data_IF_485218331762
#
_entry.id   IF_485218331762
#
_cell.length_a   1.000
_cell.length_b   1.000
_cell.length_c   1.000
_cell.angle_alpha   90.00
_cell.angle_beta   90.00
_cell.angle_gamma   90.00
#
_symmetry.space_group_name_H-M   'P 1'
#
loop_
_entity.id
_entity.type
_entity.pdbx_description
1 polymer ?
#
# COMPACT_ATOMS: atom_id res chain seq x y z
N UNK A 1 27.31 3.78 2.41
CA UNK A 1 26.27 4.10 2.67
C UNK A 1 25.88 4.54 1.80
N UNK A 2 24.81 4.06 0.71
CA UNK A 2 24.23 4.67 -0.80
C UNK A 2 23.92 5.96 -0.80
N UNK A 3 24.18 7.30 -1.14
CA UNK A 3 23.77 8.51 -1.29
C UNK A 3 23.11 8.85 -3.10
N UNK A 4 22.21 8.84 -2.70
CA UNK A 4 20.94 9.14 -3.75
C UNK A 4 20.53 10.68 -3.99
N UNK A 5 21.22 10.90 -5.27
CA UNK A 5 21.09 12.37 -5.75
C UNK A 5 20.16 12.10 -6.67
N UNK A 6 19.00 13.46 -6.56
CA UNK A 6 18.19 13.77 -7.41
C UNK A 6 17.57 14.93 -7.70
N UNK A 7 17.45 15.42 -8.42
CA UNK A 7 16.39 16.86 -8.87
C UNK A 7 15.31 17.13 -8.91
N UNK A 8 15.03 17.95 -7.96
CA UNK A 8 13.44 18.21 -7.43
C UNK A 8 12.97 19.57 -8.67
N UNK A 9 11.81 19.73 -9.68
CA UNK A 9 11.41 20.77 -10.11
C UNK A 9 10.96 21.60 -9.22
N UNK A 10 11.31 23.40 -9.44
CA UNK A 10 10.99 24.45 -8.54
C UNK A 10 9.74 24.04 -7.97
N UNK A 11 8.81 23.67 -8.81
CA UNK A 11 7.30 24.00 -7.94
C UNK A 11 7.53 22.94 -6.80
N UNK A 12 7.87 21.83 -7.27
CA UNK A 12 8.04 20.90 -5.99
C UNK A 12 9.08 21.20 -5.09
N UNK A 13 9.83 22.16 -5.26
CA UNK A 13 10.87 22.29 -4.00
C UNK A 13 9.86 23.56 -3.13
N UNK A 14 9.09 23.89 -3.75
CA UNK A 14 8.74 25.68 -2.88
C UNK A 14 7.98 24.71 -1.83
N UNK A 15 6.98 23.52 -2.52
CA UNK A 15 6.12 22.96 -1.57
C UNK A 15 6.35 22.05 -0.73
N UNK A 16 7.65 21.14 -0.64
CA UNK A 16 8.78 20.70 0.07
C UNK A 16 9.01 21.60 1.20
N UNK A 17 9.55 22.68 0.60
CA UNK A 17 10.24 23.90 1.85
C UNK A 17 9.13 24.30 2.71
N UNK A 18 7.80 24.63 2.34
CA UNK A 18 6.70 25.07 3.26
C UNK A 18 6.47 23.98 4.03
N UNK A 19 6.07 22.70 3.69
CA UNK A 19 5.66 21.58 4.20
C UNK A 19 6.58 21.44 5.34
N UNK A 20 8.34 21.44 5.35
CA UNK A 20 9.36 21.34 6.08
C UNK A 20 9.32 22.35 7.30
N UNK A 21 8.67 23.87 6.89
CA UNK A 21 8.61 24.85 7.95
C UNK A 21 6.98 24.44 8.85
N UNK A 22 5.71 24.00 8.14
CA UNK A 22 5.02 23.75 8.87
C UNK A 22 4.92 22.63 9.81
N UNK A 23 5.78 21.36 9.26
CA UNK A 23 5.77 20.20 10.36
C UNK A 23 6.71 19.95 11.06
N UNK A 24 8.02 21.43 11.40
CA UNK A 24 9.15 21.56 12.29
C UNK A 24 10.20 20.82 12.11
N UNK A 25 10.26 19.76 10.08
CA UNK A 25 11.36 19.28 10.10
C UNK A 25 12.74 19.85 10.10
N UNK A 26 13.74 19.53 10.32
CA UNK A 26 15.17 20.35 10.30
C UNK A 26 15.95 20.33 9.15
N UNK A 27 15.86 19.48 7.97
CA UNK A 27 16.11 19.66 7.36
C UNK A 27 15.59 18.58 5.59
N UNK A 28 15.44 18.89 4.42
CA UNK A 28 15.24 18.10 3.42
C UNK A 28 15.66 17.06 3.77
N UNK A 29 16.45 16.31 3.87
CA UNK A 29 17.07 15.62 3.92
C UNK A 29 16.33 14.91 5.50
N UNK A 30 16.16 15.24 6.03
CA UNK A 30 15.39 14.27 7.44
C UNK A 30 13.68 14.51 6.81
N UNK A 31 13.29 15.11 6.32
CA UNK A 31 12.10 14.82 5.63
C UNK A 31 11.92 14.17 4.26
N UNK A 32 12.73 13.77 3.78
CA UNK A 32 12.68 12.78 2.96
C UNK A 32 13.04 11.51 3.47
N UNK A 33 14.50 11.00 4.61
CA UNK A 33 13.95 9.72 5.18
C UNK A 33 12.57 9.60 5.93
N UNK A 34 11.90 10.54 6.38
CA UNK A 34 10.76 10.15 6.82
C UNK A 34 9.77 9.99 6.17
N UNK A 35 9.78 10.32 4.90
CA UNK A 35 8.46 10.50 4.20
C UNK A 35 8.99 8.27 3.07
N UNK A 36 10.30 8.25 3.20
CA UNK A 36 10.88 7.21 2.70
C UNK A 36 10.52 6.09 3.55
N UNK A 37 10.57 6.46 4.93
CA UNK A 37 10.34 5.60 6.02
C UNK A 37 8.74 4.94 6.02
N UNK A 38 7.92 6.43 6.07
CA UNK A 38 6.43 6.71 5.59
C UNK A 38 5.69 5.64 5.01
N UNK A 39 6.35 5.24 3.77
CA UNK A 39 6.41 4.85 2.54
C UNK A 39 6.21 3.31 2.34
N UNK A 40 7.63 3.05 3.38
CA UNK A 40 7.67 1.44 3.56
C UNK A 40 6.96 1.05 4.59
N UNK A 41 6.49 1.77 5.81
CA UNK A 41 5.35 1.36 6.19
C UNK A 41 4.11 1.27 5.80
N UNK A 42 3.83 2.29 5.20
CA UNK A 42 2.47 1.85 4.35
C UNK A 42 2.29 1.09 3.65
N UNK A 43 3.29 0.97 2.88
CA UNK A 43 3.33 -0.55 2.12
C UNK A 43 3.54 -1.55 2.22
N UNK A 44 4.62 -1.55 3.31
CA UNK A 44 4.78 -3.09 3.85
C UNK A 44 3.50 -3.46 5.14
N UNK A 45 2.68 -2.63 5.48
CA UNK A 45 1.64 -2.69 6.04
C UNK A 45 0.35 -2.65 5.54
N UNK A 46 -0.22 -3.27 4.48
CA UNK A 46 -1.33 -2.51 3.77
C UNK A 46 -2.50 -2.64 4.93
N UNK A 47 -2.75 -3.42 6.02
CA UNK A 47 -3.36 -3.89 7.06
C UNK A 47 -2.79 -3.62 8.54
N UNK A 48 -3.52 -3.26 9.45
CA UNK A 48 -2.92 -2.58 10.71
C UNK A 48 -3.30 -3.70 11.50
N UNK A 49 -4.18 -4.66 11.53
CA UNK A 49 -3.99 -5.68 12.24
C UNK A 49 -4.30 -7.26 10.89
N UNK A 50 -4.48 -8.63 11.60
CA UNK A 50 -4.58 -9.73 10.94
C UNK A 50 -6.45 -9.86 10.53
N UNK A 51 -6.95 -9.09 11.50
CA UNK A 51 -8.61 -9.24 11.16
C UNK A 51 -8.91 -8.66 9.96
N UNK A 52 -7.83 -7.51 9.70
CA UNK A 52 -8.28 -6.23 8.28
C UNK A 52 -7.96 -6.75 7.32
N UNK A 53 -6.74 -7.79 7.57
CA UNK A 53 -6.18 -8.82 6.56
C UNK A 53 -7.55 -9.95 5.73
N UNK A 54 -7.91 -10.28 7.01
CA UNK A 54 -8.70 -11.52 6.70
C UNK A 54 -10.11 -11.17 6.06
N UNK A 55 -10.60 -9.52 6.87
CA UNK A 55 -11.48 -8.98 6.10
C UNK A 55 -11.66 -8.80 4.86
N UNK A 56 -10.07 -8.19 4.39
CA UNK A 56 -9.79 -7.86 2.82
C UNK A 56 -9.96 -9.10 1.89
N UNK A 57 -9.21 -10.31 2.06
CA UNK A 57 -9.29 -10.99 1.65
C UNK A 57 -10.45 -12.23 1.43
N UNK A 58 -11.20 -12.18 2.39
CA UNK A 58 -12.73 -12.84 2.55
C UNK A 58 -13.38 -11.81 1.47
N UNK A 59 -13.45 -10.71 1.79
CA UNK A 59 -13.99 -9.69 0.42
C UNK A 59 -13.32 -9.76 -1.27
N UNK A 60 -12.37 -10.26 -1.16
CA UNK A 60 -11.76 -9.98 -2.66
C UNK A 60 -12.07 -11.67 -3.15
N UNK A 61 -12.18 -12.46 -2.73
CA UNK A 61 -12.68 -14.02 -2.67
C UNK A 61 -13.88 -14.02 -2.86
N UNK A 62 -15.01 -13.72 -2.31
CA UNK A 62 -16.15 -13.27 -2.46
C UNK A 62 -16.61 -12.25 -4.14
N UNK A 63 -15.77 -10.99 -3.96
CA UNK A 63 -16.31 -10.51 -5.41
C UNK A 63 -15.63 -11.47 -6.57
N UNK A 64 -14.25 -12.14 -6.39
CA UNK A 64 -14.36 -13.00 -7.44
C UNK A 64 -14.80 -14.00 -7.68
N UNK A 65 -15.63 -14.82 -6.75
CA UNK A 65 -16.12 -15.78 -7.15
C UNK A 65 -17.64 -15.20 -7.47
N UNK A 66 -18.39 -13.87 -7.21
CA UNK A 66 -19.53 -13.73 -7.97
C UNK A 66 -19.38 -12.72 -9.19
N UNK A 67 -17.95 -12.81 -9.27
CA UNK A 67 -17.72 -12.42 -10.87
C UNK A 67 -17.84 -13.27 -11.66
N UNK A 68 -17.17 -14.57 -11.13
CA UNK A 68 -16.92 -15.96 -12.01
C UNK A 68 -17.81 -16.87 -12.17
N UNK A 69 -18.63 -16.94 -11.13
CA UNK A 69 -20.09 -18.07 -11.12
C UNK A 69 -20.93 -16.99 -11.15
N UNK A 70 -21.40 -15.79 -11.09
CA UNK A 70 -22.55 -14.91 -11.41
C UNK A 70 -23.99 -15.78 -10.90
N UNK A 71 -23.67 -16.36 -9.50
CA UNK A 71 -25.14 -16.91 -9.39
C UNK A 71 -25.37 -18.72 -9.84
N UNK A 72 -24.23 -18.96 -10.26
CA UNK A 72 -24.19 -20.42 -10.94
C UNK A 72 -23.64 -21.32 -9.58
N UNK A 73 -24.24 -22.38 -9.57
CA UNK A 73 -23.63 -23.09 -8.55
C UNK A 73 -22.17 -23.04 -8.33
N UNK A 74 -21.57 -23.14 -7.33
CA UNK A 74 -20.48 -22.96 -6.77
C UNK A 74 -19.73 -24.84 -7.12
N UNK A 75 -18.72 -24.94 -7.80
CA UNK A 75 -18.19 -26.42 -7.71
C UNK A 75 -17.89 -27.02 -5.94
N UNK A 76 -18.09 -28.02 -5.93
CA UNK A 76 -17.91 -28.42 -4.43
C UNK A 76 -16.35 -28.45 -3.93
N UNK A 77 -15.73 -28.77 -2.49
CA UNK A 77 -14.74 -28.40 -2.52
C UNK A 77 -13.97 -29.44 -2.95
N UNK A 78 -14.45 -31.15 -3.35
CA UNK A 78 -13.94 -31.94 -4.00
C UNK A 78 -13.24 -31.90 -5.31
N UNK A 79 -14.73 -31.12 -6.45
CA UNK A 79 -14.24 -31.02 -7.61
C UNK A 79 -13.30 -29.20 -7.71
N UNK A 80 -13.04 -28.39 -6.70
CA UNK A 80 -12.29 -27.39 -6.84
C UNK A 80 -10.79 -27.81 -6.54
N UNK A 81 -10.41 -28.71 -5.54
CA UNK A 81 -9.01 -29.52 -5.18
C UNK A 81 -8.36 -30.49 -6.26
N UNK A 82 -9.38 -31.10 -7.27
CA UNK A 82 -9.23 -32.14 -8.05
C UNK A 82 -8.27 -31.41 -9.31
N UNK A 83 -8.20 -30.27 -9.00
CA UNK A 83 -6.94 -29.16 -9.93
C UNK A 83 -6.32 -28.88 -9.82
N UNK A 84 -5.67 -28.87 -8.45
CA UNK A 84 -4.51 -28.49 -7.49
C UNK A 84 -3.72 -29.25 -7.59
#
# INVERSE_FOLDING_TARGET
MAIVNFFLPKTLEQRIVQTIKEKGFASKAEFFRFAAVHFLDVVNKPFANEDERMEYLTNAIGRELRNRYRGRKLPSAKEQLANL
#
